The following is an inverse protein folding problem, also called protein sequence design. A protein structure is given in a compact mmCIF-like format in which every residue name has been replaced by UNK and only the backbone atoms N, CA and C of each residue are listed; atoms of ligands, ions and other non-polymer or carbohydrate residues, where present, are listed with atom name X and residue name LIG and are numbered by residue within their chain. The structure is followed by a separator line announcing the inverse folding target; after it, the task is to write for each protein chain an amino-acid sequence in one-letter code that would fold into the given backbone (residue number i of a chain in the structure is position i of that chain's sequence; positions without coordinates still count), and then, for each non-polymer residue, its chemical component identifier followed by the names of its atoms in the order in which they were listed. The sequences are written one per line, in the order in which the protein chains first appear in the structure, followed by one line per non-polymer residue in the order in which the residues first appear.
data_IF_673343327042
#
_entry.id   IF_673343327042
#
_cell.length_a   1.000
_cell.length_b   1.000
_cell.length_c   1.000
_cell.angle_alpha   90.00
_cell.angle_beta   90.00
_cell.angle_gamma   90.00
#
_symmetry.space_group_name_H-M   'P 1'
#
loop_
_entity.id
_entity.type
_entity.pdbx_description
1 polymer ?
#
# COMPACT_ATOMS: atom_id res chain seq x y z
N UNK A 1 2.62 -17.23 -21.20
CA UNK A 1 2.17 -17.60 -19.18
C UNK A 1 0.66 -16.25 -19.23
N UNK A 2 -0.36 -17.53 -18.59
CA UNK A 2 -1.54 -16.68 -18.64
C UNK A 2 -1.69 -14.92 -17.73
N UNK A 3 -2.34 -14.12 -18.50
CA UNK A 3 -1.91 -13.02 -17.73
C UNK A 3 -2.76 -13.24 -16.55
N UNK A 4 -2.27 -13.29 -15.28
CA UNK A 4 -2.90 -13.34 -14.46
C UNK A 4 -3.23 -11.90 -13.84
N UNK A 5 -5.03 -11.76 -13.89
CA UNK A 5 -5.41 -10.70 -13.96
C UNK A 5 -5.48 -10.74 -12.17
N UNK A 6 -4.38 -9.54 -12.42
CA UNK A 6 -3.81 -8.97 -11.03
C UNK A 6 -5.29 -8.11 -10.13
N UNK A 7 -5.42 -8.61 -8.76
CA UNK A 7 -6.60 -7.91 -8.02
C UNK A 7 -6.46 -6.88 -7.83
N UNK A 8 -7.28 -5.98 -8.47
CA UNK A 8 -7.49 -4.53 -7.86
C UNK A 8 -8.38 -4.46 -6.60
N UNK A 9 -7.04 -4.16 -5.90
CA UNK A 9 -7.66 -3.69 -4.64
C UNK A 9 -7.71 -2.11 -4.23
N UNK A 10 -8.94 -1.50 -3.18
CA UNK A 10 -9.07 -0.38 -2.67
C UNK A 10 -7.83 -0.27 -1.53
N UNK A 11 -7.21 0.36 -1.57
CA UNK A 11 -6.09 0.78 -0.49
C UNK A 11 -5.62 2.40 -0.60
N UNK A 12 -6.33 3.10 -0.18
CA UNK A 12 -6.00 4.64 -0.18
C UNK A 12 -5.88 5.06 1.23
N UNK A 13 -5.91 4.08 2.32
CA UNK A 13 -5.85 4.53 3.91
C UNK A 13 -5.65 2.65 4.01
N UNK A 14 -4.25 2.29 4.69
CA UNK A 14 -4.40 0.82 5.46
C UNK A 14 -4.11 1.14 7.28
N UNK A 15 -4.96 1.14 7.31
CA UNK A 15 -4.74 1.50 9.43
C UNK A 15 -4.31 0.58 9.83
N UNK A 16 -3.29 0.64 10.77
CA UNK A 16 -2.30 0.01 11.37
C UNK A 16 -3.18 -0.22 12.91
N UNK A 17 -3.24 -1.36 13.63
CA UNK A 17 -4.05 -1.87 14.37
C UNK A 17 -2.85 -3.13 15.21
N UNK A 18 -2.74 -2.36 16.70
CA UNK A 18 -1.83 -3.46 17.43
C UNK A 18 -2.96 -4.77 17.70
N UNK A 19 -2.27 -5.91 17.28
CA UNK A 19 -2.87 -7.20 17.49
C UNK A 19 -3.18 -7.58 19.30
N UNK A 20 -2.26 -6.75 20.21
CA UNK A 20 -2.49 -6.82 21.67
C UNK A 20 -3.40 -5.68 21.96
N UNK A 21 -4.01 -5.27 20.98
CA UNK A 21 -5.11 -4.08 21.54
C UNK A 21 -6.95 -4.69 20.51
N UNK A 22 -7.28 -5.75 21.31
CA UNK A 22 -8.56 -6.26 20.26
C UNK A 22 -9.67 -5.63 20.92
N UNK A 23 -10.04 -4.44 21.56
CA UNK A 23 -10.85 -3.31 21.99
C UNK A 23 -10.85 -2.45 20.28
N UNK A 24 -10.34 -2.60 19.84
CA UNK A 24 -10.04 -1.77 18.76
C UNK A 24 -10.49 -2.45 17.03
N UNK A 25 -10.17 -3.54 17.30
CA UNK A 25 -10.57 -4.40 16.01
C UNK A 25 -12.30 -3.90 15.54
N UNK A 26 -13.11 -4.52 16.49
CA UNK A 26 -14.76 -3.86 15.49
C UNK A 26 -14.58 -2.31 15.51
N UNK A 27 -14.14 -1.00 15.88
CA UNK A 27 -13.57 -0.03 15.97
C UNK A 27 -13.33 0.32 14.55
N UNK A 28 -11.95 0.02 13.99
CA UNK A 28 -11.67 -0.09 12.32
C UNK A 28 -12.05 -1.06 11.45
N UNK A 29 -12.87 -2.12 11.88
CA UNK A 29 -13.67 -2.67 11.08
C UNK A 29 -14.89 -1.65 10.71
N UNK A 30 -15.29 -1.16 11.30
CA UNK A 30 -16.66 0.34 11.13
C UNK A 30 -15.96 1.20 10.70
N UNK A 31 -14.74 1.75 11.18
CA UNK A 31 -14.09 3.32 10.12
C UNK A 31 -13.94 3.21 8.81
N UNK A 32 -13.53 4.18 8.42
CA UNK A 32 -13.42 4.62 6.96
C UNK A 32 -12.14 4.28 6.59
N UNK A 33 -11.52 3.23 6.87
CA UNK A 33 -10.45 2.55 6.20
C UNK A 33 -10.53 1.64 5.21
N UNK A 34 -9.84 1.35 4.18
CA UNK A 34 -9.90 0.66 3.29
C UNK A 34 -9.49 -0.42 3.59
N UNK A 35 -8.26 -0.53 3.99
CA UNK A 35 -7.43 -1.81 4.59
C UNK A 35 -7.12 -1.48 5.90
N UNK A 36 -6.94 -2.71 6.76
CA UNK A 36 -6.15 -2.62 7.81
C UNK A 36 -5.72 -3.81 7.91
N UNK A 37 -4.51 -3.75 8.82
CA UNK A 37 -3.47 -4.63 8.76
C UNK A 37 -3.34 -5.12 10.60
N UNK A 38 -3.77 -6.03 11.25
CA UNK A 38 -3.28 -6.42 12.28
C UNK A 38 -1.44 -6.77 12.59
N UNK A 39 -1.24 -5.89 13.79
CA UNK A 39 0.23 -5.94 13.83
C UNK A 39 0.72 -6.85 14.86
N UNK A 40 1.51 -7.62 13.93
CA UNK A 40 2.19 -8.53 15.45
C UNK A 40 3.66 -8.44 15.40
N UNK A 41 4.33 -7.16 14.77
CA UNK A 41 5.79 -6.68 15.18
C UNK A 41 5.97 -5.23 15.99
N UNK A 42 6.12 -4.49 15.64
CA UNK A 42 6.96 -3.29 16.23
C UNK A 42 5.95 -2.68 17.19
N UNK A 43 4.67 -2.83 17.24
CA UNK A 43 3.75 -2.51 17.92
C UNK A 43 3.28 -3.67 18.90
N UNK A 44 4.00 -4.47 18.93
CA UNK A 44 4.13 -5.94 20.21
C UNK A 44 5.13 -5.45 20.80
N UNK A 45 5.15 -5.83 22.16
CA UNK A 45 5.95 -6.13 23.02
C UNK A 45 6.75 -7.95 22.79
N UNK A 46 7.75 -8.24 22.86
CA UNK A 46 8.45 -9.34 23.01
C UNK A 46 7.42 -10.30 23.20
N UNK A 47 7.27 -10.10 24.84
CA UNK A 47 6.54 -11.07 25.91
C UNK A 47 4.94 -11.05 25.10
N UNK A 48 4.49 -10.44 24.60
CA UNK A 48 3.27 -10.35 24.09
C UNK A 48 2.73 -11.21 23.01
N UNK A 49 4.07 -11.60 22.10
CA UNK A 49 3.96 -11.48 20.47
C UNK A 49 2.65 -12.53 20.12
N UNK A 50 2.76 -14.25 21.42
CA UNK A 50 2.03 -15.03 21.13
C UNK A 50 0.55 -14.81 21.54
N UNK A 51 0.37 -13.67 22.10
CA UNK A 51 -0.69 -13.36 22.87
C UNK A 51 -1.45 -12.55 21.46
N UNK A 52 -0.64 -11.80 20.99
CA UNK A 52 -0.89 -10.96 20.00
C UNK A 52 -1.74 -11.97 18.60
N UNK A 53 -0.73 -12.76 18.09
CA UNK A 53 -0.97 -13.69 17.41
C UNK A 53 -2.23 -14.56 17.45
N UNK A 54 -2.86 -14.96 18.64
CA UNK A 54 -4.12 -15.59 18.75
C UNK A 54 -5.01 -14.56 18.75
N UNK A 55 -4.99 -13.71 19.12
CA UNK A 55 -5.88 -12.20 18.92
C UNK A 55 -6.30 -11.97 17.29
N UNK A 56 -4.92 -11.95 16.43
CA UNK A 56 -5.19 -11.58 15.24
C UNK A 56 -5.87 -12.70 14.52
N UNK A 57 -5.41 -13.91 14.99
CA UNK A 57 -6.63 -15.23 14.63
C UNK A 57 -7.67 -15.26 14.92
N UNK A 58 -8.32 -14.85 16.07
CA UNK A 58 -9.79 -14.43 16.59
C UNK A 58 -10.22 -13.54 15.80
N UNK A 59 -9.64 -12.86 15.57
CA UNK A 59 -10.15 -11.33 14.86
C UNK A 59 -10.63 -11.84 13.37
N UNK A 60 -9.64 -12.35 12.46
CA UNK A 60 -9.73 -12.92 11.66
C UNK A 60 -10.90 -14.57 11.44
N UNK A 61 -11.11 -14.66 12.18
CA UNK A 61 -12.23 -15.39 12.32
C UNK A 61 -13.67 -14.94 12.84
N UNK A 62 -13.82 -13.60 13.91
CA UNK A 62 -14.75 -13.43 14.29
C UNK A 62 -15.47 -11.88 13.73
N UNK A 63 -14.64 -10.91 14.04
CA UNK A 63 -15.05 -10.02 13.31
C UNK A 63 -15.35 -9.60 12.00
N UNK A 64 -16.67 -9.06 12.01
CA UNK A 64 -17.05 -8.85 10.59
C UNK A 64 -16.22 -7.96 10.08
N UNK A 65 -15.48 -8.07 9.23
CA UNK A 65 -14.72 -6.42 8.05
C UNK A 65 -15.03 -6.03 6.65
N UNK A 66 -16.39 -6.49 6.59
CA UNK A 66 -16.93 -6.42 5.28
C UNK A 66 -16.08 -6.27 4.07
N UNK A 67 -16.28 -5.67 3.39
CA UNK A 67 -15.65 -5.54 2.02
C UNK A 67 -13.96 -5.11 2.09
N UNK A 68 -13.34 -4.38 3.39
CA UNK A 68 -12.16 -4.27 3.52
C UNK A 68 -11.27 -5.17 3.09
N UNK A 69 -10.25 -4.83 2.87
CA UNK A 69 -9.14 -5.57 2.94
C UNK A 69 -8.58 -6.00 4.27
N UNK A 70 -7.87 -7.23 4.52
CA UNK A 70 -7.56 -7.25 5.96
C UNK A 70 -6.29 -8.18 5.90
N UNK A 71 -4.98 -7.62 6.06
CA UNK A 71 -3.76 -8.16 6.24
C UNK A 71 -2.99 -7.97 7.65
N UNK A 72 -2.41 -8.98 7.93
CA UNK A 72 -1.40 -9.20 9.00
C UNK A 72 0.26 -8.80 8.73
N UNK A 73 0.70 -8.24 9.71
CA UNK A 73 2.47 -7.85 10.03
C UNK A 73 2.53 -9.02 10.59
N UNK A 74 3.07 -10.02 10.22
CA UNK A 74 3.88 -10.81 10.94
C UNK A 74 5.41 -10.26 10.91
N UNK A 75 5.79 -10.82 12.06
CA UNK A 75 7.52 -10.58 12.53
C UNK A 75 8.55 -10.76 11.58
N UNK A 76 9.05 -10.04 11.08
CA UNK A 76 10.30 -10.46 10.23
C UNK A 76 11.02 -11.75 10.19
N UNK A 77 11.27 -12.44 9.13
CA UNK A 77 12.20 -13.83 8.97
C UNK A 77 13.71 -14.14 9.70
N UNK A 78 13.75 -13.34 10.05
CA UNK A 78 15.12 -12.91 11.02
C UNK A 78 14.88 -13.08 12.43
N UNK A 79 13.35 -13.32 13.05
CA UNK A 79 12.60 -13.59 13.75
C UNK A 79 12.84 -14.93 14.49
N UNK A 80 12.18 -15.61 15.83
CA UNK A 80 11.82 -17.00 16.07
C UNK A 80 10.67 -17.04 15.70
N UNK A 81 9.63 -15.78 15.56
CA UNK A 81 8.49 -15.65 15.50
C UNK A 81 7.53 -15.81 14.29
N UNK A 82 8.49 -15.02 12.78
CA UNK A 82 7.50 -15.59 11.83
C UNK A 82 7.15 -16.53 11.17
N UNK A 83 7.87 -17.73 11.03
CA UNK A 83 6.94 -18.97 10.69
C UNK A 83 5.81 -19.52 11.34
N UNK A 84 5.79 -18.89 12.86
CA UNK A 84 4.36 -19.44 13.89
C UNK A 84 3.21 -18.50 13.42
N UNK A 85 3.64 -16.98 12.98
CA UNK A 85 3.25 -16.08 13.12
C UNK A 85 2.23 -16.60 11.21
N UNK A 86 2.90 -16.60 10.63
CA UNK A 86 2.88 -17.04 8.71
C UNK A 86 1.60 -17.94 8.98
N UNK A 87 2.27 -19.58 9.59
CA UNK A 87 1.28 -20.58 9.58
C UNK A 87 -0.32 -20.31 10.42
N UNK A 88 -0.37 -19.78 11.54
CA UNK A 88 -1.06 -19.08 12.39
C UNK A 88 -2.60 -18.54 11.33
N UNK A 89 -2.03 -17.73 10.54
CA UNK A 89 -2.77 -16.35 10.37
C UNK A 89 -3.57 -16.51 8.71
N UNK A 90 -2.16 -17.53 8.17
CA UNK A 90 -2.54 -17.82 6.41
C UNK A 90 -3.90 -19.22 6.78
N UNK A 91 -4.37 -19.88 7.49
CA UNK A 91 -5.27 -20.81 7.68
C UNK A 91 -6.44 -20.15 7.67
N UNK A 92 -6.32 -18.56 8.45
CA UNK A 92 -8.09 -17.75 8.75
C UNK A 92 -8.82 -17.75 7.15
N UNK A 93 -9.49 -17.98 6.61
CA UNK A 93 -10.47 -17.78 5.40
C UNK A 93 -10.58 -16.41 5.23
N UNK A 94 -10.51 -15.48 6.30
CA UNK A 94 -10.69 -13.78 6.25
C UNK A 94 -9.14 -13.32 5.99
N UNK A 95 -8.23 -14.02 5.81
CA UNK A 95 -6.76 -13.10 5.87
C UNK A 95 -6.57 -12.62 4.19
N UNK A 96 -7.21 -11.50 3.73
CA UNK A 96 -6.30 -11.26 2.50
C UNK A 96 -4.95 -11.59 1.87
N UNK A 97 -4.26 -10.95 3.12
CA UNK A 97 -2.70 -10.89 2.67
C UNK A 97 -1.79 -10.94 3.64
N UNK A 98 -0.77 -11.46 3.42
CA UNK A 98 0.51 -11.26 4.48
C UNK A 98 0.95 -9.90 4.77
N UNK A 99 1.35 -8.93 5.65
CA UNK A 99 1.92 -8.31 5.14
C UNK A 99 4.00 -8.42 6.16
N UNK A 100 4.73 -8.68 5.05
CA UNK A 100 5.74 -8.81 5.61
C UNK A 100 7.04 -8.18 5.60
N UNK A 101 7.67 -7.54 6.95
CA UNK A 101 8.02 -6.51 7.09
C UNK A 101 9.81 -6.86 6.78
N UNK A 102 10.72 -5.69 6.95
CA UNK A 102 12.50 -6.45 6.84
C UNK A 102 12.72 -6.66 5.01
N UNK A 103 12.17 -6.49 4.18
CA UNK A 103 12.42 -7.59 3.32
C UNK A 103 13.63 -7.14 2.42
N UNK A 104 14.78 -8.03 2.34
CA UNK A 104 15.92 -7.02 1.73
C UNK A 104 16.24 -8.29 0.24
N UNK A 105 15.59 -9.35 0.35
CA UNK A 105 16.39 -9.98 -0.63
C UNK A 105 15.06 -10.43 -1.53
N UNK A 106 14.39 -11.24 -3.06
CA UNK A 106 13.84 -11.70 -3.50
C UNK A 106 13.66 -12.97 -2.75
N UNK A 107 14.26 -13.85 -2.16
CA UNK A 107 14.57 -14.98 -1.78
C UNK A 107 13.44 -14.91 -0.28
N UNK A 108 13.55 -14.11 0.25
CA UNK A 108 12.39 -13.33 1.61
C UNK A 108 10.79 -13.76 0.94
N UNK A 109 10.46 -13.27 -0.06
CA UNK A 109 8.85 -13.11 -0.20
C UNK A 109 8.91 -14.69 -1.02
N UNK A 110 9.83 -15.43 -1.84
CA UNK A 110 9.95 -16.70 -2.39
C UNK A 110 9.73 -17.45 -1.17
N UNK A 111 10.27 -17.16 -0.36
CA UNK A 111 10.51 -18.14 0.68
C UNK A 111 8.56 -18.50 1.35
N UNK A 112 8.30 -17.27 1.70
CA UNK A 112 6.70 -16.95 1.80
C UNK A 112 5.90 -17.37 1.05
N UNK A 113 6.53 -17.13 -0.29
CA UNK A 113 4.97 -17.27 -1.46
C UNK A 113 5.20 -18.99 -1.59
N UNK A 114 6.23 -19.67 -1.83
CA UNK A 114 5.91 -21.61 -1.08
C UNK A 114 5.35 -21.55 0.03
N UNK A 115 6.01 -21.23 0.72
CA UNK A 115 4.93 -21.62 2.13
C UNK A 115 3.86 -21.65 2.43
N UNK A 116 3.24 -20.49 1.59
CA UNK A 116 1.84 -19.81 1.57
C UNK A 116 0.89 -21.03 0.54
N UNK A 117 1.98 -21.52 -0.43
CA UNK A 117 1.49 -22.53 -1.82
C UNK A 117 1.09 -24.04 -0.94
N UNK A 118 2.50 -24.49 -0.47
CA UNK A 118 2.01 -25.29 0.41
C UNK A 118 0.89 -25.79 1.24
N UNK A 119 0.58 -24.84 2.28
CA UNK A 119 -0.25 -24.61 3.29
C UNK A 119 -1.64 -24.42 2.12
N UNK A 120 -1.66 -23.82 1.14
CA UNK A 120 -2.99 -23.96 0.63
C UNK A 120 -3.33 -25.23 0.08
N UNK A 121 -2.04 -26.26 -0.51
CA UNK A 121 -2.44 -27.48 -0.92
C UNK A 121 -3.32 -28.31 0.35
N UNK A 122 -2.96 -27.85 1.86
CA UNK A 122 -3.44 -28.80 2.72
C UNK A 122 -4.76 -28.63 3.05
N UNK A 123 -5.37 -26.83 2.79
CA UNK A 123 -6.47 -26.21 3.07
C UNK A 123 -6.70 -25.07 1.83
N UNK A 124 -7.56 -25.77 1.01
CA UNK A 124 -7.77 -24.84 -0.18
C UNK A 124 -8.62 -23.74 -0.34
N UNK A 125 -8.19 -22.54 -0.62
CA UNK A 125 -9.02 -21.50 -0.67
C UNK A 125 -9.58 -20.74 -2.37
N UNK A 126 -10.38 -20.24 -2.17
CA UNK A 126 -11.36 -20.23 -3.33
C UNK A 126 -10.06 -18.81 -3.92
N UNK A 127 -9.65 -18.43 -3.55
CA UNK A 127 -8.67 -16.86 -3.76
C UNK A 127 -7.28 -17.26 -2.48
N UNK A 128 -6.18 -17.29 -3.23
CA UNK A 128 -4.84 -17.69 -2.34
C UNK A 128 -4.59 -16.68 -1.53
N UNK A 129 -3.91 -16.62 -0.45
CA UNK A 129 -2.98 -15.44 -0.28
C UNK A 129 -2.59 -14.69 -0.73
N UNK A 130 -2.47 -13.10 -0.58
CA UNK A 130 -1.23 -12.11 -1.38
C UNK A 130 -0.26 -11.84 -0.09
N UNK A 131 0.59 -11.70 -0.65
CA UNK A 131 1.99 -10.95 -0.46
C UNK A 131 2.00 -9.80 -0.57
N UNK A 132 2.29 -8.60 0.86
CA UNK A 132 2.59 -7.46 0.67
C UNK A 132 3.54 -7.08 1.45
N UNK A 133 4.79 -6.06 0.82
CA UNK A 133 6.06 -6.20 1.94
C UNK A 133 6.53 -4.80 2.00
N UNK A 134 7.17 -4.76 3.22
CA UNK A 134 8.28 -2.95 3.29
C UNK A 134 9.42 -3.30 3.18
N UNK A 135 9.64 -2.24 1.99
CA UNK A 135 10.92 -1.71 1.67
C UNK A 135 11.34 -0.95 3.18
N UNK A 136 12.08 -1.55 3.57
CA UNK A 136 12.72 -0.64 4.86
C UNK A 136 13.78 -0.97 5.33
N UNK A 137 14.46 -1.31 4.79
CA UNK A 137 16.22 -1.53 4.96
C UNK A 137 17.38 -0.92 3.56
N UNK A 138 17.83 -0.90 3.87
CA UNK A 138 18.94 -0.02 2.42
C UNK A 138 19.49 -1.13 1.69
N UNK A 139 19.24 -2.49 1.92
CA UNK A 139 19.58 -3.75 1.24
C UNK A 139 18.52 -3.86 0.07
N UNK A 140 17.16 -3.63 1.02
CA UNK A 140 16.04 -3.87 0.48
C UNK A 140 15.96 -2.61 -0.56
N UNK A 141 15.72 -1.92 -0.36
CA UNK A 141 15.99 -0.61 -1.31
C UNK A 141 16.69 -0.66 -2.52
N UNK A 142 18.20 -1.56 -2.21
CA UNK A 142 19.11 -1.73 -3.07
C UNK A 142 18.82 -2.99 -4.27
N UNK A 143 17.77 -3.87 -3.96
CA UNK A 143 17.32 -4.78 -4.58
C UNK A 143 15.89 -4.74 -4.84
N UNK A 144 15.26 -3.67 -5.05
CA UNK A 144 13.41 -3.60 -4.71
C UNK A 144 12.80 -4.16 -6.44
N UNK A 145 14.06 -3.54 -7.24
CA UNK A 145 13.61 -4.32 -8.56
C UNK A 145 13.27 -6.07 -8.64
N UNK A 146 14.08 -6.77 -8.61
CA UNK A 146 14.55 -7.90 -7.66
C UNK A 146 13.23 -8.05 -7.14
N UNK A 147 12.79 -7.51 -5.99
CA UNK A 147 12.11 -8.15 -5.41
C UNK A 147 10.78 -7.73 -5.88
N UNK A 148 10.64 -7.38 -6.25
CA UNK A 148 9.23 -6.51 -7.03
C UNK A 148 8.69 -7.34 -8.06
N UNK A 149 9.96 -8.63 -8.60
CA UNK A 149 9.43 -9.45 -9.79
C UNK A 149 9.42 -10.95 -9.48
N UNK A 150 9.58 -10.67 -7.59
CA UNK A 150 9.63 -12.32 -7.14
C UNK A 150 9.05 -13.09 -7.02
N UNK A 151 7.33 -12.98 -6.93
CA UNK A 151 5.97 -13.72 -6.88
C UNK A 151 4.82 -13.00 -7.75
N UNK A 152 4.73 -14.20 -8.48
CA UNK A 152 2.97 -13.46 -8.67
C UNK A 152 1.86 -13.24 -7.78
N UNK A 153 2.58 -13.75 -6.08
CA UNK A 153 1.33 -13.18 -5.17
C UNK A 153 1.61 -11.58 -4.28
N UNK A 154 2.42 -11.08 -5.06
CA UNK A 154 3.27 -9.95 -4.92
C UNK A 154 2.47 -8.76 -5.32
N UNK A 155 1.34 -8.14 -4.38
CA UNK A 155 0.55 -6.72 -4.84
C UNK A 155 0.71 -5.67 -4.46
N UNK A 156 2.09 -5.47 -3.17
CA UNK A 156 2.23 -4.47 -2.95
C UNK A 156 3.86 -4.30 -2.33
N UNK A 157 3.92 -2.93 -1.97
CA UNK A 157 5.29 -2.50 -1.65
C UNK A 157 4.97 -0.96 -1.09
N UNK A 158 5.33 -1.22 0.43
CA UNK A 158 5.36 0.01 1.29
C UNK A 158 6.56 0.15 1.58
N UNK A 159 6.83 2.04 1.63
CA UNK A 159 8.10 2.22 2.11
C UNK A 159 8.07 2.14 3.74
N UNK A 160 8.80 1.49 4.59
CA UNK A 160 8.92 1.28 6.08
C UNK A 160 9.90 2.52 6.08
N UNK A 161 9.69 4.04 6.43
CA UNK A 161 10.54 4.67 6.06
C UNK A 161 10.91 5.36 7.97
N UNK A 162 10.29 4.35 9.00
CA UNK A 162 11.13 4.26 10.34
C UNK A 162 12.37 3.52 10.10
N UNK A 163 12.36 2.33 10.11
CA UNK A 163 13.67 1.81 10.15
C UNK A 163 14.58 2.06 8.86
N UNK A 164 14.16 2.40 7.82
CA UNK A 164 15.01 2.83 6.92
C UNK A 164 15.97 3.88 7.62
N UNK A 165 14.95 4.74 7.80
CA UNK A 165 15.82 6.26 8.67
C UNK A 165 16.68 5.57 9.56
N UNK A 166 17.02 4.91 10.22
CA UNK A 166 17.12 4.57 11.54
C UNK A 166 18.89 3.62 10.65
N UNK A 167 18.51 3.04 9.57
CA UNK A 167 19.46 2.35 8.76
C UNK A 167 20.72 3.01 7.69
N UNK A 168 20.56 4.26 7.26
CA UNK A 168 20.47 5.48 6.87
C UNK A 168 21.69 6.34 8.05
N UNK A 169 21.58 6.04 9.16
CA UNK A 169 21.52 6.87 10.63
C UNK A 169 21.58 8.11 10.48
N UNK A 170 20.53 8.71 9.73
CA UNK A 170 20.14 10.02 9.66
C UNK A 170 19.34 9.95 11.10
N UNK A 171 19.30 11.54 11.46
CA UNK A 171 18.97 11.66 13.12
C UNK A 171 17.51 12.57 12.94
N UNK A 172 16.81 12.59 12.06
CA UNK A 172 15.25 12.39 12.00
C UNK A 172 14.59 12.16 13.15
N UNK A 173 13.68 13.25 14.09
CA UNK A 173 13.15 12.76 14.71
C UNK A 173 11.49 12.53 14.62
N UNK A 174 11.01 12.85 13.12
CA UNK A 174 9.80 12.67 13.18
C UNK A 174 9.91 11.79 11.81
N UNK A 175 9.50 10.72 11.54
CA UNK A 175 9.85 9.85 10.79
C UNK A 175 8.41 10.18 9.90
N UNK A 176 8.66 10.27 8.62
CA UNK A 176 8.27 10.40 6.99
C UNK A 176 7.68 11.94 6.98
N UNK A 177 8.31 12.69 8.11
CA UNK A 177 8.30 14.36 7.66
C UNK A 177 9.82 14.59 6.66
N UNK A 178 9.56 15.97 6.19
CA UNK A 178 10.77 16.00 5.33
C UNK A 178 11.76 16.93 6.53
N UNK A 179 12.93 16.94 6.00
CA UNK A 179 13.80 17.27 7.36
C UNK A 179 14.11 18.78 6.52
N UNK A 180 13.73 19.85 7.67
CA UNK A 180 13.76 21.50 7.23
C UNK A 180 14.85 21.91 6.94
N UNK A 181 16.12 21.20 7.30
CA UNK A 181 17.52 21.51 7.36
C UNK A 181 17.63 21.72 6.12
N UNK A 182 17.07 20.42 5.20
CA UNK A 182 17.38 20.04 3.76
C UNK A 182 16.46 20.71 2.96
N UNK A 183 16.97 22.21 2.82
CA UNK A 183 16.26 22.91 2.39
C UNK A 183 17.36 23.52 1.54
N UNK A 184 17.35 23.99 -0.12
CA UNK A 184 18.69 24.13 -0.70
C UNK A 184 17.69 25.43 -2.02
N UNK A 185 18.39 26.55 -1.40
CA UNK A 185 17.82 27.74 -2.29
C UNK A 185 16.48 28.28 -2.76
N UNK A 186 15.58 28.10 -1.29
CA UNK A 186 14.58 28.35 -0.61
C UNK A 186 13.63 27.56 -1.20
N UNK A 187 13.91 26.13 -1.77
CA UNK A 187 13.29 24.75 -2.23
C UNK A 187 13.26 23.99 -1.16
N UNK A 188 12.09 23.54 -0.61
CA UNK A 188 12.67 22.24 0.28
C UNK A 188 12.81 21.34 -0.79
N UNK A 189 13.73 20.51 -0.08
CA UNK A 189 13.86 19.12 -1.05
C UNK A 189 13.89 17.80 0.44
N UNK A 190 13.27 16.97 -0.34
CA UNK A 190 12.84 15.31 0.25
C UNK A 190 14.31 14.66 0.58
N UNK A 191 14.39 14.22 1.67
CA UNK A 191 15.30 13.30 1.72
C UNK A 191 14.90 11.82 1.34
N UNK A 192 13.42 11.62 1.29
CA UNK A 192 12.68 10.04 0.72
C UNK A 192 12.57 10.30 -0.83
N UNK A 193 12.83 11.27 -1.08
CA UNK A 193 12.18 11.19 -3.11
C UNK A 193 12.72 10.33 -3.81
N UNK A 194 14.23 9.94 -3.60
CA UNK A 194 15.19 8.89 -3.93
C UNK A 194 14.46 7.15 -3.93
N UNK A 195 14.25 7.30 -2.60
CA UNK A 195 13.30 5.23 -2.00
C UNK A 195 12.21 5.94 -2.52
N UNK A 196 11.10 6.51 -2.46
CA UNK A 196 9.94 6.63 -3.52
C UNK A 196 9.83 6.59 -4.77
N UNK A 197 10.78 7.07 -5.08
CA UNK A 197 10.25 7.33 -6.69
C UNK A 197 10.68 6.11 -7.18
N UNK A 198 12.16 5.29 -6.86
CA UNK A 198 12.70 4.53 -6.53
C UNK A 198 11.55 2.84 -6.46
N UNK A 199 11.13 2.70 -5.55
CA UNK A 199 9.56 2.22 -5.40
C UNK A 199 9.13 1.88 -5.88
N UNK A 200 8.09 3.71 -6.57
CA UNK A 200 6.82 3.65 -6.97
C UNK A 200 7.15 2.80 -8.73
N UNK A 201 8.73 3.19 -9.11
CA UNK A 201 8.94 2.38 -10.52
C UNK A 201 9.07 1.04 -10.24
N UNK A 202 9.73 0.50 -9.35
CA UNK A 202 9.39 -1.04 -9.29
C UNK A 202 8.30 -1.45 -9.15
N UNK A 203 7.60 -0.54 -8.49
CA UNK A 203 5.96 -1.14 -8.70
C UNK A 203 5.21 -1.20 -9.74
N UNK A 204 5.31 -0.11 -9.99
CA UNK A 204 4.55 -0.19 -11.98
C UNK A 204 5.43 -0.89 -12.75
N UNK A 205 6.77 -1.10 -13.03
CA UNK A 205 7.28 -2.10 -14.15
C UNK A 205 6.87 -3.28 -13.92
N UNK A 206 6.47 -3.90 -12.85
CA UNK A 206 5.24 -5.26 -12.26
C UNK A 206 4.33 -5.38 -11.79
N UNK A 207 3.27 -3.88 -11.87
CA UNK A 207 2.10 -3.90 -11.51
C UNK A 207 1.55 -4.38 -10.81
N UNK A 208 2.62 -3.41 -9.37
CA UNK A 208 2.49 -3.65 -7.80
C UNK A 208 1.65 -2.49 -7.27
N UNK A 209 1.35 -1.96 -6.01
CA UNK A 209 1.07 -1.03 -5.51
C UNK A 209 1.59 -0.63 -4.85
N UNK A 210 2.16 0.53 -5.19
CA UNK A 210 3.19 1.42 -4.28
C UNK A 210 2.34 2.12 -3.48
N UNK A 211 2.13 1.78 -2.04
CA UNK A 211 1.78 2.37 -0.85
C UNK A 211 2.76 2.92 0.29
N UNK A 212 2.38 4.41 0.36
CA UNK A 212 3.48 5.14 1.26
C UNK A 212 3.30 4.78 2.65
N UNK A 213 4.32 4.74 3.50
CA UNK A 213 4.22 4.18 4.77
C UNK A 213 3.56 5.52 5.60
N UNK A 214 4.57 4.71 7.40
CA UNK A 214 3.59 5.86 8.30
C UNK A 214 4.15 7.37 8.49
N UNK A 215 3.64 8.14 8.81
CA UNK A 215 3.73 9.53 9.22
C UNK A 215 3.64 9.29 10.84
N UNK A 216 4.38 9.69 11.79
CA UNK A 216 4.59 9.27 13.51
C UNK A 216 3.99 10.50 13.81
N UNK A 217 4.14 11.64 13.66
CA UNK A 217 3.14 12.63 14.12
C UNK A 217 1.57 13.03 13.70
N UNK A 218 0.70 12.00 14.48
CA UNK A 218 -0.79 12.04 13.79
C UNK A 218 -1.09 13.58 14.49
N UNK A 219 -1.10 14.18 15.46
CA UNK A 219 -1.03 15.73 15.73
C UNK A 219 -0.92 16.40 14.69
N UNK A 220 -0.57 16.11 13.60
CA UNK A 220 -0.02 17.24 12.54
C UNK A 220 -0.61 17.07 11.66
N UNK A 221 -2.20 17.06 11.29
CA UNK A 221 -2.87 16.69 9.83
C UNK A 221 -2.52 17.08 8.50
N UNK A 222 -1.67 18.41 8.60
CA UNK A 222 -1.33 19.23 7.39
C UNK A 222 -0.26 18.73 7.21
N UNK A 223 1.15 18.43 7.80
CA UNK A 223 1.89 17.80 7.57
C UNK A 223 2.03 16.42 6.85
N UNK A 224 1.28 15.58 7.50
CA UNK A 224 0.45 14.36 6.92
C UNK A 224 0.07 14.31 5.66
N UNK A 225 -0.93 15.30 5.42
CA UNK A 225 -1.48 16.10 4.15
C UNK A 225 -0.41 16.18 2.72
N UNK A 226 0.30 17.00 3.32
CA UNK A 226 1.77 17.45 2.69
C UNK A 226 2.19 16.02 2.39
N UNK A 227 2.91 14.99 3.08
CA UNK A 227 4.02 13.77 2.98
C UNK A 227 2.58 13.24 1.83
N UNK A 228 1.49 12.50 2.16
CA UNK A 228 0.53 12.06 1.08
C UNK A 228 0.38 12.84 0.59
N UNK A 229 0.43 13.98 -0.58
CA UNK A 229 0.41 14.74 -1.73
C UNK A 229 1.63 14.71 -2.43
N UNK A 230 2.72 14.17 -1.92
CA UNK A 230 4.22 13.73 -2.26
C UNK A 230 3.95 12.59 -3.03
N UNK A 231 3.68 11.53 -1.82
CA UNK A 231 3.49 10.31 -2.24
C UNK A 231 2.72 9.83 -3.75
N UNK A 232 1.33 10.37 -3.76
CA UNK A 232 0.77 10.62 -4.75
C UNK A 232 1.57 11.07 -5.60
N UNK A 233 1.89 12.64 -5.66
CA UNK A 233 2.60 13.24 -7.26
C UNK A 233 4.18 11.99 -7.88
N UNK A 234 4.31 11.06 -6.93
CA UNK A 234 4.98 9.75 -7.45
C UNK A 234 4.68 8.68 -8.01
N UNK A 235 3.03 8.65 -7.83
CA UNK A 235 2.30 7.52 -8.38
C UNK A 235 2.14 6.43 -7.15
N UNK A 236 1.98 6.86 -5.80
CA UNK A 236 1.64 6.32 -4.97
C UNK A 236 0.29 5.73 -5.00
N UNK A 237 -0.54 4.94 -4.63
CA UNK A 237 -1.92 4.61 -4.49
C UNK A 237 -2.71 5.03 -3.20
N UNK A 238 -1.72 4.70 -2.48
CA UNK A 238 -2.26 5.25 -0.70
C UNK A 238 -0.90 5.45 -0.02
N UNK A 239 -1.76 5.25 1.60
CA UNK A 239 -0.44 5.78 2.46
C UNK A 239 -1.15 5.07 4.01
N UNK A 240 -0.14 4.96 4.99
CA UNK A 240 -0.36 4.18 6.24
C UNK A 240 -0.73 4.69 7.12
N UNK A 241 -1.74 4.78 7.53
CA UNK A 241 -2.57 5.10 9.22
C UNK A 241 -2.08 4.67 10.17
N UNK A 242 -1.43 5.54 11.06
CA UNK A 242 -1.52 4.57 12.23
C UNK A 242 -2.06 5.12 13.20
N UNK A 243 -2.98 6.25 13.30
CA UNK A 243 -4.16 7.19 14.13
C UNK A 243 -5.48 7.36 12.90
N UNK A 244 -6.28 6.92 13.75
CA UNK A 244 -7.64 7.26 12.46
C UNK A 244 -8.18 8.08 12.22
N UNK A 245 -7.83 9.35 13.19
CA UNK A 245 -7.72 11.14 12.53
C UNK A 245 -6.90 10.85 10.88
N UNK A 246 -6.40 10.28 10.75
CA UNK A 246 -5.32 10.11 9.31
C UNK A 246 -6.22 9.77 8.04
N UNK A 247 -6.89 8.50 8.51
CA UNK A 247 -7.33 7.63 7.03
C UNK A 247 -8.25 8.54 6.44
N UNK A 248 -9.01 9.59 6.68
CA UNK A 248 -9.81 10.99 5.77
C UNK A 248 -9.06 11.24 5.13
N UNK A 249 -7.71 12.10 5.01
CA UNK A 249 -7.13 12.69 4.56
C UNK A 249 -6.24 11.53 3.75
N UNK A 250 -5.70 10.49 4.06
CA UNK A 250 -5.08 9.36 2.70
C UNK A 250 -6.61 9.18 2.09
N UNK A 251 -7.74 9.13 2.32
CA UNK A 251 -8.94 8.53 1.45
C UNK A 251 -9.06 9.98 0.25
N UNK A 252 -9.17 10.94 1.02
CA UNK A 252 -9.37 12.35 0.08
C UNK A 252 -8.18 12.27 -0.91
N UNK A 253 -6.78 12.53 -0.37
CA UNK A 253 -5.65 12.86 -1.36
C UNK A 253 -5.19 11.39 -2.56
N UNK A 254 -6.02 10.40 -2.13
CA UNK A 254 -5.45 9.23 -3.26
C UNK A 254 -6.39 9.07 -4.15
N UNK A 255 -8.02 9.60 -3.85
CA UNK A 255 -9.11 9.51 -4.77
C UNK A 255 -8.81 10.75 -5.85
N UNK A 256 -9.35 10.19 -7.04
CA UNK A 256 -9.27 11.40 -8.01
C UNK A 256 -10.31 12.40 -7.76
N UNK A 257 -9.93 13.81 -7.79
CA UNK A 257 -10.86 14.92 -7.79
C UNK A 257 -12.09 14.64 -8.84
N UNK A 258 -13.21 15.42 -8.17
CA UNK A 258 -14.04 15.92 -9.23
C UNK A 258 -13.11 16.80 -10.53
N UNK A 259 -12.88 17.55 -10.40
CA UNK A 259 -12.05 17.96 -11.64
C UNK A 259 -11.74 17.21 -12.46
N UNK A 260 -10.34 16.38 -11.89
CA UNK A 260 -9.70 15.02 -12.83
C UNK A 260 -10.97 14.18 -13.17
N UNK A 261 -11.78 13.75 -12.98
CA UNK A 261 -12.86 13.16 -13.11
C UNK A 261 -14.14 13.20 -14.63
N UNK A 262 -14.12 14.92 -14.08
CA UNK A 262 -15.12 15.76 -15.19
C UNK A 262 -13.59 15.75 -16.42
N UNK A 263 -12.67 16.27 -16.11
CA UNK A 263 -11.62 16.17 -17.03
C UNK A 263 -11.50 14.95 -17.89
N UNK A 264 -11.46 13.43 -17.13
CA UNK A 264 -11.35 12.41 -18.07
C UNK A 264 -12.62 12.16 -18.78
N UNK A 265 -13.28 12.46 -18.50
CA UNK A 265 -15.14 12.12 -19.25
C UNK A 265 -14.62 12.73 -20.41
N UNK A 266 -14.13 14.19 -20.18
CA UNK A 266 -14.20 15.05 -21.33
C UNK A 266 -13.09 14.61 -22.33
N UNK A 267 -12.27 14.01 -21.91
CA UNK A 267 -11.02 13.37 -23.10
C UNK A 267 -11.66 12.44 -23.61
N UNK A 268 -12.06 11.40 -23.00
CA UNK A 268 -12.45 10.11 -23.99
C UNK A 268 -13.67 10.62 -24.57
N UNK A 269 -14.60 11.66 -24.58
CA UNK A 269 -15.65 11.51 -25.63
C UNK A 269 -15.44 12.49 -26.75
N UNK A 270 -14.22 13.50 -26.31
CA UNK A 270 -13.87 14.11 -27.04
C UNK A 270 -13.15 13.30 -28.31
N UNK A 271 -12.21 12.25 -27.86
CA UNK A 271 -11.45 11.75 -28.42
C UNK A 271 -11.96 10.68 -29.23
N UNK A 272 -12.66 9.70 -28.81
CA UNK A 272 -13.76 8.61 -29.44
C UNK A 272 -14.60 9.82 -30.37
N UNK A 273 -14.88 10.75 -30.13
CA UNK A 273 -15.54 12.00 -31.61
C UNK A 273 -14.13 11.91 -32.53
N UNK A 274 -13.34 12.19 -32.18
CA UNK A 274 -12.22 12.90 -33.25
C UNK A 274 -11.39 11.46 -34.01
N UNK A 275 -11.98 10.11 -33.51
CA UNK A 275 -11.40 8.67 -33.56
C UNK A 275 -12.40 8.05 -34.98
N UNK A 276 -13.74 8.56 -34.94
CA UNK A 276 -14.94 8.51 -35.70
C UNK A 276 -14.46 9.43 -37.02
N UNK A 277 -13.57 10.55 -37.20
CA UNK A 277 -12.85 11.30 -38.14
C UNK A 277 -11.57 10.89 -38.82
N UNK A 278 -11.10 9.79 -38.30
CA UNK A 278 -9.87 9.54 -38.64
C UNK A 278 -8.64 10.13 -38.05
N UNK A 279 -9.34 10.92 -36.85
CA UNK A 279 -8.08 12.05 -36.23
C UNK A 279 -7.09 11.01 -35.17
N UNK A 280 -5.83 11.08 -34.93
CA UNK A 280 -5.41 10.49 -34.35
C UNK A 280 -5.10 11.26 -32.78
N UNK A 281 -5.02 12.34 -32.95
CA UNK A 281 -4.52 13.30 -31.66
C UNK A 281 -5.46 15.04 -32.30
N UNK A 282 -5.86 15.96 -30.99
CA UNK A 282 -6.75 16.75 -31.52
C UNK A 282 -6.10 17.83 -29.92
N UNK A 283 -6.68 19.30 -30.79
CA UNK A 283 -6.25 20.25 -29.50
C UNK A 283 -7.45 20.97 -28.67
N UNK A 284 -7.38 20.87 -27.75
CA UNK A 284 -8.40 21.41 -26.51
C UNK A 284 -7.71 22.80 -26.04
N UNK A 285 -8.29 23.64 -25.95
CA UNK A 285 -7.70 24.97 -24.94
C UNK A 285 -6.38 24.69 -24.82
N UNK A 286 -5.51 24.37 -26.13
CA UNK A 286 -3.80 25.13 -26.57
C UNK A 286 -3.53 23.80 -26.15
N UNK A 287 -4.10 22.97 -25.74
CA UNK A 287 -3.14 21.36 -24.97
C UNK A 287 -3.55 20.37 -26.36
N UNK A 288 -2.08 19.47 -26.81
CA UNK A 288 -2.37 18.59 -27.82
C UNK A 288 -2.60 17.48 -26.86
N UNK A 289 -3.55 16.81 -27.07
CA UNK A 289 -4.05 15.31 -26.31
C UNK A 289 -4.34 14.68 -27.89
N UNK A 290 -3.89 13.28 -27.25
CA UNK A 290 -3.56 12.00 -27.73
C UNK A 290 -3.79 11.15 -27.39
N UNK A 291 -3.45 9.46 -27.81
CA UNK A 291 -3.70 8.48 -26.88
C UNK A 291 -3.03 8.04 -25.54
N UNK A 292 -2.00 8.93 -25.34
CA UNK A 292 -1.17 9.04 -23.96
C UNK A 292 -3.01 9.70 -22.78
N UNK A 293 -2.79 10.58 -23.35
CA UNK A 293 -4.36 11.45 -22.58
C UNK A 293 -5.45 10.23 -22.34
N UNK A 294 -5.73 9.88 -23.77
CA UNK A 294 -7.14 8.32 -23.48
C UNK A 294 -6.62 7.62 -22.35
N UNK A 295 -5.26 6.85 -22.03
CA UNK A 295 -5.07 5.88 -21.23
C UNK A 295 -4.75 6.51 -19.96
N UNK A 296 -4.91 7.67 -19.74
CA UNK A 296 -4.73 8.28 -18.18
C UNK A 296 -6.10 8.90 -17.71
N UNK A 297 -6.98 9.15 -18.98
CA UNK A 297 -8.55 9.45 -18.37
C UNK A 297 -8.95 8.27 -17.94
N UNK A 298 -8.79 6.91 -19.09
CA UNK A 298 -8.84 5.51 -19.04
C UNK A 298 -8.95 5.03 -16.78
N UNK A 299 -7.48 5.41 -16.52
CA UNK A 299 -7.18 4.79 -15.36
C UNK A 299 -7.31 5.62 -14.30
N UNK A 300 -8.03 7.49 -14.54
CA UNK A 300 -8.70 8.24 -13.73
C UNK A 300 -9.86 7.86 -13.56
N UNK A 301 -10.88 6.94 -14.61
CA UNK A 301 -12.42 6.61 -14.48
C UNK A 301 -12.88 5.41 -13.47
N UNK A 302 -11.72 4.51 -14.16
CA UNK A 302 -11.23 3.18 -13.72
C UNK A 302 -11.31 3.32 -11.92
N UNK A 303 -10.59 3.98 -11.59
CA UNK A 303 -10.28 4.28 -9.97
C UNK A 303 -11.43 4.76 -9.11
N UNK A 304 -12.11 6.02 -10.25
CA UNK A 304 -13.17 6.25 -9.81
C UNK A 304 -14.43 5.27 -9.64
N UNK A 305 -14.80 4.79 -10.37
CA UNK A 305 -15.34 3.32 -10.20
C UNK A 305 -15.49 2.45 -9.48
N UNK A 306 -13.66 2.37 -9.09
CA UNK A 306 -13.52 1.48 -7.97
C UNK A 306 -13.82 1.58 -6.59
N UNK A 307 -13.45 3.35 -6.49
CA UNK A 307 -13.41 3.17 -4.94
C UNK A 307 -15.32 4.15 -4.90
N UNK A 308 -16.21 4.22 -5.34
CA UNK A 308 -17.73 4.37 -5.27
C UNK A 308 -18.20 3.16 -4.87
N UNK A 309 -17.66 1.73 -5.46
CA UNK A 309 -18.03 0.23 -5.07
C UNK A 309 -17.82 -0.26 -4.30
N UNK A 310 -16.87 0.57 -3.53
CA UNK A 310 -16.24 0.52 -1.89
C UNK A 310 -17.01 1.02 -0.80
N UNK A 311 -17.61 2.38 -0.87
CA UNK A 311 -18.46 3.20 -0.33
C UNK A 311 -19.78 2.84 0.04
N UNK A 312 -20.45 1.56 -0.96
CA UNK A 312 -21.91 1.06 -1.02
C UNK A 312 -21.54 0.03 -0.08
#
# INVERSE_FOLDING_TARGET
MADIARIQRVQRSELAVPATSPHFFQKAAQGPADSIFLDLEDAVAPNRREEGRANAVEALNAVDWGAKMVSVRVNGLDTPWAIADIMAVARCPRLDMILLPKVQTSEDVRFVDRLLGCMELETPRERGVGIEILIETTRGLAEVEAIAASSPRLEGIIFGVGDYSIELENFDTVFGAPNPEYAVGGAENDQWHFALARIANACRAHGLRPIDGPFANYGDPDAYRASAIRARALGFEGKWAIHPSQVAIANEIFSPTPAQIAWARRIADRMAAAASDGQGAIGIEGVLIDRAHVKLAEKILARATLFQGAVA
#
